data_IF_762872056407
#
_entry.id   IF_762872056407
#
_cell.length_a   1.000
_cell.length_b   1.000
_cell.length_c   1.000
_cell.angle_alpha   90.00
_cell.angle_beta   90.00
_cell.angle_gamma   90.00
#
_symmetry.space_group_name_H-M   'P 1'
#
loop_
_entity.id
_entity.type
_entity.pdbx_description
1 polymer ?
#
# COMPACT_ATOMS: atom_id res chain seq x y z
N UNK A 1 12.71 25.31 -16.46
CA UNK A 1 11.65 24.62 -16.45
C UNK A 1 12.44 23.61 -15.54
N UNK A 2 12.09 23.35 -14.48
CA UNK A 2 12.51 22.30 -13.24
C UNK A 2 11.73 21.19 -13.37
N UNK A 3 12.20 20.40 -14.11
CA UNK A 3 11.64 18.88 -14.12
C UNK A 3 11.64 18.46 -12.50
N UNK A 4 9.85 18.81 -12.10
CA UNK A 4 9.96 17.83 -10.85
C UNK A 4 10.21 16.82 -10.80
N UNK A 5 11.21 16.54 -10.14
CA UNK A 5 11.54 14.76 -10.29
C UNK A 5 10.19 14.20 -8.99
N UNK A 6 9.58 13.33 -9.67
CA UNK A 6 8.58 13.10 -8.71
C UNK A 6 9.38 12.18 -7.81
N UNK A 7 8.86 12.42 -6.71
CA UNK A 7 8.94 11.51 -5.41
C UNK A 7 8.70 10.26 -5.44
N UNK A 8 9.17 9.26 -5.80
CA UNK A 8 9.29 7.95 -5.54
C UNK A 8 8.46 7.59 -4.07
N UNK A 9 8.14 8.02 -3.12
CA UNK A 9 7.67 8.01 -1.93
C UNK A 9 6.11 8.25 -1.75
N UNK A 10 5.88 9.65 -2.63
CA UNK A 10 4.41 10.14 -3.29
C UNK A 10 4.22 9.22 -4.07
N UNK A 11 4.88 8.54 -5.15
CA UNK A 11 4.27 7.63 -5.72
C UNK A 11 3.83 6.35 -5.24
N UNK A 12 4.46 5.76 -4.55
CA UNK A 12 4.13 4.55 -3.53
C UNK A 12 3.35 4.94 -2.69
N UNK A 13 3.14 5.80 -2.04
CA UNK A 13 1.72 5.97 -0.93
C UNK A 13 0.62 5.94 -1.63
N UNK A 14 0.99 6.64 -3.33
CA UNK A 14 -0.56 6.85 -3.50
C UNK A 14 -1.00 5.04 -3.96
N UNK A 15 -0.20 4.46 -4.81
CA UNK A 15 -0.35 2.82 -5.05
C UNK A 15 -1.04 2.28 -3.88
N UNK A 16 0.18 2.79 -3.04
CA UNK A 16 -0.38 2.01 -1.41
C UNK A 16 -2.61 2.78 -1.46
N UNK A 17 -2.74 3.48 -1.46
CA UNK A 17 -4.04 4.36 -1.19
C UNK A 17 -4.39 3.72 -2.10
N UNK A 18 -5.24 3.60 -3.68
CA UNK A 18 -5.32 2.66 -4.76
C UNK A 18 -5.94 1.73 -4.09
N UNK A 19 -4.76 0.59 -3.61
CA UNK A 19 -4.92 -0.47 -2.93
C UNK A 19 -6.01 -0.80 -1.94
N UNK A 20 -5.71 0.17 -0.74
CA UNK A 20 -6.11 0.13 0.28
C UNK A 20 -8.06 0.41 -0.29
N UNK A 21 -8.42 1.19 -1.37
CA UNK A 21 -9.88 1.68 -1.79
C UNK A 21 -10.11 0.55 -2.39
N UNK A 22 -9.30 -0.33 -3.00
CA UNK A 22 -9.72 -1.91 -3.90
C UNK A 22 -10.24 -2.58 -2.90
N UNK A 23 -9.31 -2.87 -1.98
CA UNK A 23 -9.35 -3.76 -0.89
C UNK A 23 -11.21 -3.44 0.46
N UNK A 24 -11.20 -2.29 0.26
CA UNK A 24 -12.28 -1.53 0.51
C UNK A 24 -13.57 -2.12 0.11
N UNK A 25 -13.41 -2.32 -1.07
CA UNK A 25 -14.55 -2.72 -1.97
C UNK A 25 -14.31 -4.47 -1.79
N UNK A 26 -14.03 -4.91 -1.54
CA UNK A 26 -13.76 -6.65 -1.33
C UNK A 26 -12.81 -6.80 -2.76
N UNK A 27 -12.32 -5.95 -3.32
CA UNK A 27 -11.53 -6.00 -4.93
C UNK A 27 -9.93 -6.08 -4.98
N UNK A 28 -9.47 -6.43 -4.17
CA UNK A 28 -7.92 -6.22 -4.04
C UNK A 28 -8.00 -8.08 -4.37
N UNK A 29 -6.93 -8.13 -5.54
CA UNK A 29 -6.28 -9.70 -5.75
C UNK A 29 -5.59 -9.87 -4.71
N UNK A 30 -5.00 -11.12 -4.80
CA UNK A 30 -4.04 -11.48 -4.25
C UNK A 30 -2.77 -11.01 -4.58
N UNK A 31 -2.42 -10.88 -5.68
CA UNK A 31 -1.57 -10.30 -5.91
C UNK A 31 -0.95 -8.95 -5.17
N UNK A 32 -2.24 -8.15 -5.68
CA UNK A 32 -2.07 -6.73 -5.49
C UNK A 32 -2.18 -6.00 -4.00
N UNK A 33 -2.92 -7.63 -2.62
CA UNK A 33 -2.33 -7.73 -1.77
C UNK A 33 -0.84 -7.31 -1.52
N UNK A 34 -0.17 -8.45 -1.81
CA UNK A 34 1.25 -9.03 -1.56
C UNK A 34 2.04 -7.81 -2.18
N UNK A 35 1.53 -7.30 -3.05
CA UNK A 35 2.14 -5.92 -3.94
C UNK A 35 2.57 -4.44 -2.84
N UNK A 36 1.07 -3.95 -2.58
CA UNK A 36 0.60 -3.38 -1.52
C UNK A 36 1.62 -3.95 0.04
N UNK A 37 1.86 -4.59 0.23
CA UNK A 37 2.82 -4.95 1.52
C UNK A 37 4.04 -4.82 1.28
N UNK A 38 4.62 -5.05 -0.13
CA UNK A 38 5.88 -5.19 -0.68
C UNK A 38 5.92 -3.24 -0.97
N UNK A 39 5.57 -2.43 -1.09
CA UNK A 39 5.20 -0.90 -1.22
C UNK A 39 5.12 -0.44 0.15
N UNK A 40 4.67 -0.49 1.06
CA UNK A 40 4.64 -0.46 2.53
C UNK A 40 6.01 -0.60 2.70
N UNK A 41 6.90 -1.66 2.61
CA UNK A 41 8.05 -2.31 2.88
C UNK A 41 8.83 -1.50 2.78
N UNK A 42 8.91 -1.22 1.53
CA UNK A 42 10.07 -0.26 0.81
C UNK A 42 9.78 1.40 0.44
N UNK A 43 8.93 1.98 1.86
CA UNK A 43 8.90 2.96 2.79
C UNK A 43 10.10 2.89 3.55
N UNK A 44 10.44 1.78 4.20
CA UNK A 44 11.38 1.61 5.42
C UNK A 44 12.11 2.82 4.89
N UNK A 45 13.01 3.57 6.15
CA UNK A 45 13.80 4.59 6.02
C UNK A 45 15.29 3.82 6.32
N UNK A 46 16.55 4.61 6.12
CA UNK A 46 17.95 3.64 6.09
C UNK A 46 18.18 3.53 7.35
N UNK A 47 17.10 3.51 8.75
CA UNK A 47 17.81 2.37 9.67
C UNK A 47 16.61 1.06 9.50
N UNK A 48 15.73 0.72 8.39
CA UNK A 48 14.69 0.41 8.94
C UNK A 48 13.24 -0.03 9.16
N UNK A 49 13.30 1.45 9.88
CA UNK A 49 11.94 1.82 10.42
C UNK A 49 10.82 2.29 9.73
N UNK A 50 10.06 2.11 9.72
CA UNK A 50 8.73 2.64 8.81
C UNK A 50 8.48 3.82 9.12
N UNK A 51 8.09 4.79 8.23
CA UNK A 51 7.51 5.97 8.60
C UNK A 51 5.88 5.51 9.10
N UNK A 52 5.86 6.77 10.04
CA UNK A 52 4.14 6.61 10.94
C UNK A 52 3.06 6.41 10.05
N UNK A 53 3.60 7.32 9.13
CA UNK A 53 2.23 7.26 7.46
C UNK A 53 1.70 5.57 7.24
N UNK A 54 3.33 5.22 6.66
CA UNK A 54 3.18 3.28 6.46
C UNK A 54 2.75 2.81 7.49
N UNK A 55 3.19 2.59 8.64
CA UNK A 55 2.42 1.97 9.49
C UNK A 55 0.78 2.15 9.82
N UNK A 56 0.72 3.49 9.49
CA UNK A 56 -1.14 3.54 9.96
C UNK A 56 -1.49 3.01 8.44
N UNK A 57 -1.00 2.73 7.30
CA UNK A 57 -1.29 2.21 6.03
C UNK A 57 -1.19 0.56 5.83
N UNK A 58 -0.18 0.45 6.70
CA UNK A 58 -0.19 -0.99 7.14
C UNK A 58 -1.32 -1.67 7.99
N UNK A 59 -1.66 -1.29 8.94
CA UNK A 59 -2.49 -1.16 9.99
C UNK A 59 -4.41 -1.62 8.97
N UNK A 60 -4.44 -0.29 8.50
CA UNK A 60 -5.53 -0.23 7.78
C UNK A 60 -5.31 -1.09 7.06
N UNK A 61 -4.62 -2.00 5.72
CA UNK A 61 -4.64 -2.85 5.09
C UNK A 61 -4.64 -4.56 5.52
N UNK A 62 -4.26 -4.58 6.88
CA UNK A 62 -4.09 -5.67 7.09
C UNK A 62 -5.60 -6.11 7.80
N UNK A 63 -6.04 -4.96 8.61
CA UNK A 63 -7.55 -4.89 9.14
C UNK A 63 -8.42 -5.34 8.06
N UNK A 64 -8.31 -4.47 6.79
CA UNK A 64 -9.65 -4.47 5.19
C UNK A 64 -9.20 -6.02 5.11
N UNK A 65 -8.13 -6.53 4.64
CA UNK A 65 -7.49 -7.62 4.33
C UNK A 65 -8.51 -8.79 5.57
N UNK A 66 -8.27 -8.65 6.71
CA UNK A 66 -8.88 -9.93 7.92
C UNK A 66 -10.74 -9.50 7.89
N UNK A 67 -11.09 -8.04 7.44
CA UNK A 67 -12.42 -7.80 8.03
C UNK A 67 -13.31 -8.32 6.72
N UNK A 68 -13.02 -8.06 5.34
CA UNK A 68 -13.44 -7.83 3.78
C UNK A 68 -12.49 -9.13 3.10
N UNK A 69 -13.93 -9.97 2.72
CA UNK A 69 -13.38 -11.10 1.66
C UNK A 69 -13.01 -10.02 0.90
N UNK A 70 -12.20 -10.90 -0.38
CA UNK A 70 -11.51 -10.44 -1.30
C UNK A 70 -11.84 -10.89 -2.47
N UNK A 71 -11.78 -10.30 -3.74
CA UNK A 71 -11.68 -11.44 -4.82
C UNK A 71 -10.67 -12.13 -4.82
N UNK A 72 -10.74 -13.45 -5.73
CA UNK A 72 -10.01 -14.38 -5.89
C UNK A 72 -9.35 -13.99 -6.96
N UNK A 73 -8.19 -14.98 -7.75
CA UNK A 73 -7.69 -14.72 -8.99
C UNK A 73 -8.60 -15.90 -9.49
N UNK A 74 -9.59 -16.32 -10.14
CA UNK A 74 -10.88 -17.17 -10.77
C UNK A 74 -10.54 -16.73 -12.45
#
# INVERSE_FOLDING_TARGET
MEQKMIDLSEVSYREILDCIVDASLGRLSPYFQEYARHEITSLANADGELPQAAVILQDVLERLLNEIPQISDE
#
